data_IF_928763802243
#
_entry.id   IF_928763802243
#
_cell.length_a   1.000
_cell.length_b   1.000
_cell.length_c   1.000
_cell.angle_alpha   90.00
_cell.angle_beta   90.00
_cell.angle_gamma   90.00
#
_symmetry.space_group_name_H-M   'P 1'
#
loop_
_entity.id
_entity.type
_entity.pdbx_description
1 polymer ?
#
# COMPACT_ATOMS: atom_id res chain seq x y z
N UNK A 1 -0.74 11.38 -39.34
CA UNK A 1 0.25 11.05 -38.36
C UNK A 1 1.35 11.59 -38.17
N UNK A 2 2.60 11.80 -37.52
CA UNK A 2 3.47 12.15 -37.78
C UNK A 2 4.24 10.87 -37.80
N UNK A 3 5.78 11.86 -38.68
CA UNK A 3 6.87 10.72 -39.03
C UNK A 3 7.29 10.12 -37.89
N UNK A 4 7.60 10.74 -36.73
CA UNK A 4 7.68 9.78 -35.30
C UNK A 4 6.89 8.78 -34.89
N UNK A 5 5.56 9.52 -34.86
CA UNK A 5 4.35 8.54 -34.68
C UNK A 5 4.64 7.03 -35.67
N UNK A 6 4.72 7.21 -36.93
CA UNK A 6 4.73 6.25 -37.76
C UNK A 6 6.35 4.89 -37.49
N UNK A 7 7.01 5.57 -37.03
CA UNK A 7 8.39 5.37 -36.87
C UNK A 7 8.04 4.64 -35.71
N UNK A 8 7.57 5.15 -34.65
CA UNK A 8 7.60 4.20 -33.33
C UNK A 8 6.45 3.33 -33.42
N UNK A 9 5.13 2.70 -33.96
CA UNK A 9 4.60 2.46 -34.62
C UNK A 9 5.20 0.67 -35.28
N UNK A 10 6.39 1.20 -36.19
CA UNK A 10 6.51 0.27 -36.58
C UNK A 10 8.29 -0.64 -35.98
N UNK A 11 8.54 0.19 -35.32
CA UNK A 11 9.45 -0.01 -34.08
C UNK A 11 8.99 -0.68 -33.00
N UNK A 12 8.05 -0.60 -32.18
CA UNK A 12 7.14 -1.17 -31.61
C UNK A 12 6.95 -2.76 -31.87
N UNK A 13 6.71 -3.07 -33.46
CA UNK A 13 6.02 -4.52 -33.77
C UNK A 13 7.56 -5.29 -33.72
N UNK A 14 8.80 -4.74 -33.73
CA UNK A 14 9.96 -5.17 -33.67
C UNK A 14 10.43 -5.54 -32.11
N UNK A 15 9.91 -4.64 -31.16
CA UNK A 15 9.84 -4.91 -29.74
C UNK A 15 9.11 -5.98 -29.26
N UNK A 16 8.07 -6.25 -29.87
CA UNK A 16 6.90 -7.18 -29.25
C UNK A 16 7.01 -8.49 -30.12
N UNK A 17 7.83 -8.51 -31.27
CA UNK A 17 8.36 -9.77 -31.95
C UNK A 17 9.62 -10.21 -31.01
N UNK A 18 10.54 -9.47 -30.39
CA UNK A 18 11.85 -9.84 -30.37
C UNK A 18 11.81 -10.22 -28.41
N UNK A 19 10.67 -9.52 -27.72
CA UNK A 19 10.51 -9.52 -26.48
C UNK A 19 9.53 -10.54 -25.89
N UNK A 20 8.80 -10.81 -27.03
CA UNK A 20 7.63 -12.30 -26.55
C UNK A 20 8.81 -13.58 -25.78
N UNK A 21 7.72 -13.70 -25.02
CA UNK A 21 8.41 -14.85 -24.12
C UNK A 21 7.73 -15.89 -23.84
N UNK A 22 7.45 -17.17 -24.08
CA UNK A 22 6.50 -17.98 -24.22
C UNK A 22 6.38 -18.61 -22.58
N UNK A 23 5.10 -18.27 -21.82
CA UNK A 23 4.90 -18.84 -20.64
C UNK A 23 5.43 -20.69 -20.39
N UNK A 24 5.41 -21.35 -21.19
CA UNK A 24 5.94 -22.53 -20.95
C UNK A 24 7.37 -22.64 -21.05
N UNK A 25 7.90 -21.77 -21.37
CA UNK A 25 9.64 -21.46 -21.10
C UNK A 25 10.12 -21.64 -19.05
N UNK A 26 9.30 -20.57 -18.37
CA UNK A 26 9.26 -20.61 -17.73
C UNK A 26 9.16 -22.20 -16.84
N UNK A 27 8.66 -23.03 -17.12
CA UNK A 27 8.28 -24.32 -16.15
C UNK A 27 9.35 -25.26 -16.85
N UNK A 28 9.69 -25.05 -18.13
CA UNK A 28 10.56 -25.92 -18.73
C UNK A 28 12.28 -25.61 -18.11
N UNK A 29 12.67 -24.08 -17.68
CA UNK A 29 14.20 -24.05 -17.55
C UNK A 29 13.76 -23.63 -16.10
N UNK A 30 12.64 -23.83 -15.25
CA UNK A 30 12.50 -23.97 -13.62
C UNK A 30 12.36 -22.47 -12.92
N UNK A 31 12.24 -21.79 -13.98
CA UNK A 31 11.85 -20.43 -13.40
C UNK A 31 10.29 -19.69 -12.63
N UNK A 32 11.11 -19.19 -11.48
CA UNK A 32 9.49 -18.97 -11.05
C UNK A 32 9.40 -17.42 -10.98
N UNK A 33 8.17 -17.27 -12.53
CA UNK A 33 8.07 -15.97 -12.59
C UNK A 33 6.94 -15.23 -11.59
N UNK A 34 7.56 -13.87 -11.73
CA UNK A 34 6.99 -12.97 -10.37
C UNK A 34 7.52 -14.04 -9.09
N UNK A 35 8.88 -14.66 -9.37
CA UNK A 35 9.17 -14.85 -7.90
C UNK A 35 8.35 -15.70 -7.35
N UNK A 36 7.16 -16.51 -8.26
CA UNK A 36 6.33 -17.37 -7.46
C UNK A 36 6.04 -19.09 -8.13
N UNK A 37 5.90 -19.50 -7.67
CA UNK A 37 5.46 -21.29 -8.23
C UNK A 37 4.24 -21.25 -8.87
N UNK A 38 4.14 -22.10 -9.37
CA UNK A 38 2.80 -22.51 -9.89
C UNK A 38 1.78 -22.86 -9.05
N UNK A 39 1.57 -22.97 -7.74
CA UNK A 39 0.74 -23.21 -6.85
C UNK A 39 0.92 -21.49 -6.24
N UNK A 40 1.18 -20.64 -6.96
CA UNK A 40 1.56 -19.07 -5.99
C UNK A 40 1.92 -18.75 -4.86
N UNK A 41 2.97 -19.73 -4.69
CA UNK A 41 4.09 -19.68 -3.34
C UNK A 41 5.05 -19.38 -3.61
N UNK A 42 5.74 -18.08 -3.07
CA UNK A 42 6.60 -17.19 -3.29
C UNK A 42 7.83 -17.75 -3.06
N UNK A 43 9.07 -17.57 -3.54
CA UNK A 43 10.27 -17.94 -3.66
C UNK A 43 10.94 -17.31 -2.14
N UNK A 44 11.81 -17.69 -1.61
CA UNK A 44 12.15 -17.69 -0.22
C UNK A 44 13.49 -16.89 -0.27
N UNK A 45 13.45 -15.52 -0.18
CA UNK A 45 14.61 -14.87 -0.79
C UNK A 45 15.33 -13.74 0.38
N UNK A 46 14.96 -14.34 1.44
CA UNK A 46 15.76 -13.42 2.65
C UNK A 46 14.80 -13.96 4.06
N UNK A 47 15.63 -13.24 4.98
CA UNK A 47 14.99 -13.83 6.34
C UNK A 47 14.88 -11.88 6.83
N UNK A 48 13.54 -11.97 7.83
CA UNK A 48 13.57 -10.85 8.62
C UNK A 48 13.20 -11.09 10.02
N UNK A 49 13.43 -10.00 10.69
CA UNK A 49 12.85 -10.31 12.27
C UNK A 49 11.78 -8.97 12.27
N UNK A 50 10.99 -8.41 11.01
CA UNK A 50 10.28 -7.24 10.99
C UNK A 50 9.01 -7.94 11.41
N UNK A 51 8.83 -8.85 10.25
CA UNK A 51 6.96 -9.17 10.21
C UNK A 51 7.30 -11.06 9.94
N UNK A 52 5.79 -10.81 10.36
CA UNK A 52 5.46 -12.57 10.13
C UNK A 52 3.90 -12.34 9.30
N UNK A 53 3.76 -13.53 8.38
CA UNK A 53 2.74 -13.70 7.79
C UNK A 53 2.44 -14.98 7.83
N UNK A 54 1.47 -15.83 8.46
CA UNK A 54 1.13 -17.04 8.03
C UNK A 54 -0.12 -17.21 7.11
N UNK A 55 -0.49 -18.20 6.93
CA UNK A 55 -1.97 -18.57 6.32
C UNK A 55 -2.10 -20.41 6.41
N UNK A 56 -1.30 -20.63 6.64
CA UNK A 56 -1.10 -22.28 6.40
C UNK A 56 -0.46 -22.88 7.89
N UNK A 57 -1.05 -23.85 8.22
CA UNK A 57 -0.54 -24.81 9.42
C UNK A 57 0.05 -25.86 8.95
N UNK A 58 1.08 -27.11 9.79
CA UNK A 58 1.94 -27.98 9.92
C UNK A 58 0.91 -29.14 10.79
N UNK A 59 0.13 -30.42 10.51
CA UNK A 59 0.03 -30.99 11.14
C UNK A 59 0.07 -32.88 10.70
N UNK A 60 0.93 -33.24 11.21
CA UNK A 60 1.62 -34.33 11.27
C UNK A 60 2.63 -34.24 9.25
N UNK A 61 3.15 -33.07 9.18
CA UNK A 61 3.55 -32.76 8.31
C UNK A 61 3.20 -32.78 6.82
N UNK A 62 1.05 -32.81 7.46
CA UNK A 62 0.91 -32.52 6.15
C UNK A 62 0.16 -30.87 6.63
N UNK A 63 0.27 -29.93 5.12
CA UNK A 63 0.10 -28.51 4.87
C UNK A 63 -1.37 -28.33 4.67
N UNK A 64 -2.39 -27.49 5.60
CA UNK A 64 -3.46 -27.12 5.30
C UNK A 64 -3.77 -25.57 5.59
N UNK A 65 -4.45 -24.96 4.85
CA UNK A 65 -5.05 -23.77 5.51
C UNK A 65 -5.57 -23.12 6.73
N UNK A 66 -4.83 -22.17 7.04
CA UNK A 66 -5.84 -21.31 8.42
C UNK A 66 -6.23 -20.35 8.38
N UNK A 67 -6.56 -19.87 9.51
CA UNK A 67 -6.97 -18.36 9.29
C UNK A 67 -5.65 -17.51 9.14
N UNK A 68 -5.41 -16.51 8.70
CA UNK A 68 -4.49 -15.80 8.65
C UNK A 68 -4.53 -14.97 9.92
N UNK A 69 -2.60 -15.01 9.66
CA UNK A 69 -2.21 -14.31 11.13
C UNK A 69 -0.95 -13.28 10.63
N UNK A 70 -0.95 -12.24 10.80
CA UNK A 70 0.04 -11.27 10.87
C UNK A 70 0.59 -10.62 12.69
N UNK A 71 2.02 -10.66 12.42
CA UNK A 71 2.80 -9.97 13.74
C UNK A 71 3.35 -9.02 13.14
N UNK A 72 3.68 -8.08 13.62
CA UNK A 72 4.97 -7.51 13.98
C UNK A 72 6.02 -7.62 14.95
N UNK A 73 7.04 -7.96 14.98
CA UNK A 73 8.40 -8.49 15.74
C UNK A 73 7.72 -9.14 16.86
N UNK A 74 6.81 -9.96 16.74
CA UNK A 74 6.21 -11.64 17.39
C UNK A 74 4.88 -10.78 18.20
N UNK A 75 4.31 -10.11 17.60
CA UNK A 75 3.24 -9.23 18.32
C UNK A 75 2.04 -9.31 17.17
N UNK A 76 1.00 -9.95 18.05
CA UNK A 76 -0.26 -10.59 16.90
C UNK A 76 -0.72 -8.71 16.44
N UNK A 77 -1.11 -8.34 15.41
CA UNK A 77 -1.67 -7.13 14.92
C UNK A 77 -2.93 -6.78 15.79
N UNK A 78 -3.84 -8.01 16.49
CA UNK A 78 -5.37 -7.93 17.13
C UNK A 78 -4.63 -7.50 18.22
N UNK A 79 -3.87 -8.12 18.94
CA UNK A 79 -3.19 -7.34 20.04
C UNK A 79 -2.72 -5.70 20.13
N UNK A 80 -1.96 -5.69 18.94
CA UNK A 80 -1.69 -3.98 19.16
C UNK A 80 -2.78 -3.31 18.71
N UNK A 81 -3.74 -3.10 18.53
CA UNK A 81 -5.05 -2.35 18.11
C UNK A 81 -6.03 -2.58 19.67
N UNK A 82 -6.22 -3.73 19.72
CA UNK A 82 -7.02 -4.10 20.77
C UNK A 82 -6.36 -4.07 21.89
N UNK A 83 -5.09 -3.74 22.44
CA UNK A 83 -4.59 -3.74 24.03
C UNK A 83 -4.65 -2.40 24.08
N UNK A 84 -4.90 -1.31 23.06
CA UNK A 84 -4.67 -0.01 23.32
C UNK A 84 -6.00 0.95 23.77
N UNK A 85 -6.82 -0.06 24.60
CA UNK A 85 -8.34 0.49 24.55
C UNK A 85 -8.46 1.91 24.86
N UNK A 86 -9.12 2.57 23.73
CA UNK A 86 -9.18 4.38 24.20
C UNK A 86 -7.89 4.75 24.50
N UNK A 87 -6.81 4.62 23.90
CA UNK A 87 -5.23 5.24 23.66
C UNK A 87 -5.36 5.64 22.37
N UNK A 88 -4.85 7.06 22.44
CA UNK A 88 -4.07 7.42 20.99
C UNK A 88 -2.88 6.77 20.73
N UNK A 89 -2.21 7.38 19.43
CA UNK A 89 -0.56 7.20 19.05
C UNK A 89 -0.68 5.10 19.24
N UNK A 90 -1.56 5.02 18.48
CA UNK A 90 -2.08 3.66 17.99
C UNK A 90 -0.58 3.24 16.91
N UNK A 91 -0.88 4.31 15.63
CA UNK A 91 0.47 4.20 14.53
C UNK A 91 1.69 4.43 15.45
N UNK A 92 2.04 5.28 16.05
CA UNK A 92 3.23 5.86 16.39
C UNK A 92 3.79 4.30 17.21
N UNK A 93 2.61 3.87 18.25
CA UNK A 93 3.44 2.76 18.99
C UNK A 93 3.79 1.12 17.88
N UNK A 94 2.81 1.74 16.89
CA UNK A 94 3.62 0.25 15.83
C UNK A 94 4.62 0.57 15.19
N UNK A 95 4.72 1.88 14.72
CA UNK A 95 6.03 2.46 14.35
C UNK A 95 7.63 2.26 15.18
N UNK A 96 6.99 2.21 16.43
CA UNK A 96 8.21 2.69 17.38
C UNK A 96 8.54 0.87 17.21
N UNK A 97 7.55 0.09 17.61
CA UNK A 97 7.93 -1.43 17.23
C UNK A 97 8.41 -1.92 16.18
N UNK A 98 8.39 -1.42 14.96
CA UNK A 98 9.00 -2.20 13.67
C UNK A 98 10.37 -1.54 13.99
N UNK A 99 10.63 -0.54 14.18
CA UNK A 99 11.99 0.30 14.25
C UNK A 99 12.83 -0.21 15.22
N UNK A 100 12.76 -0.25 16.06
CA UNK A 100 13.24 -0.55 17.54
C UNK A 100 13.05 -1.89 18.00
N UNK A 101 12.07 -2.58 18.03
CA UNK A 101 12.19 -4.08 18.02
C UNK A 101 11.28 -4.67 18.91
N UNK A 102 10.61 -3.55 20.56
CA UNK A 102 10.17 -3.86 21.05
C UNK A 102 8.53 -2.68 21.35
N UNK A 103 7.81 -3.36 22.05
CA UNK A 103 6.80 -2.25 22.86
C UNK A 103 7.45 -1.10 23.36
N UNK A 104 6.93 -0.11 23.48
CA UNK A 104 7.15 1.27 23.74
C UNK A 104 6.76 1.28 25.67
N UNK A 105 7.34 1.98 26.39
CA UNK A 105 6.76 1.69 27.60
C UNK A 105 5.69 3.18 27.15
N UNK A 106 4.90 3.11 27.97
CA UNK A 106 4.18 5.13 27.91
C UNK A 106 5.42 6.15 27.59
N UNK A 107 6.13 6.45 28.79
CA UNK A 107 7.51 7.47 28.89
C UNK A 107 8.02 7.36 27.05
N UNK A 108 8.65 6.03 26.96
CA UNK A 108 9.00 5.85 25.19
C UNK A 108 8.45 5.99 24.51
N UNK A 109 7.06 6.01 24.23
CA UNK A 109 6.30 6.21 23.49
C UNK A 109 5.80 7.72 23.06
N UNK A 110 6.07 8.36 24.30
CA UNK A 110 5.83 10.10 24.61
C UNK A 110 6.52 10.81 23.96
N UNK A 111 8.02 10.36 24.02
CA UNK A 111 9.08 10.97 23.58
C UNK A 111 9.06 10.33 21.95
N UNK A 112 8.72 9.63 21.58
CA UNK A 112 8.91 9.32 20.33
C UNK A 112 7.80 9.67 19.41
N UNK A 113 6.73 9.87 20.25
CA UNK A 113 5.92 10.97 19.69
C UNK A 113 6.44 12.51 19.46
N UNK A 114 7.10 13.05 20.79
CA UNK A 114 7.19 14.47 20.83
C UNK A 114 8.44 14.26 19.66
N UNK A 115 9.50 13.36 19.58
CA UNK A 115 10.52 13.50 18.43
C UNK A 115 9.88 13.79 17.31
N UNK A 116 8.68 12.78 16.77
CA UNK A 116 8.54 12.89 15.05
C UNK A 116 7.38 14.21 15.31
N UNK A 117 6.74 14.49 16.16
CA UNK A 117 6.30 16.34 16.24
C UNK A 117 7.52 17.20 16.18
N UNK A 118 8.47 17.16 16.32
CA UNK A 118 9.59 18.18 15.95
C UNK A 118 10.26 18.11 14.89
N UNK A 119 10.12 16.57 14.30
CA UNK A 119 10.39 16.55 13.01
C UNK A 119 9.21 17.10 11.51
N UNK A 120 8.16 17.31 11.99
CA UNK A 120 6.97 18.13 10.92
C UNK A 120 7.01 19.10 10.96
N UNK A 121 8.07 19.87 10.15
CA UNK A 121 8.79 20.98 10.18
C UNK A 121 9.31 20.60 8.17
N UNK A 122 9.27 20.76 7.42
CA UNK A 122 9.34 21.44 5.90
C UNK A 122 10.33 22.85 6.06
N UNK A 123 11.55 22.40 4.68
CA UNK A 123 12.70 23.84 4.47
C UNK A 123 11.35 24.96 4.18
N UNK A 124 11.98 26.26 4.81
CA UNK A 124 11.72 27.37 3.87
C UNK A 124 11.03 27.34 3.00
N UNK A 125 9.41 28.24 2.84
CA UNK A 125 8.94 28.11 1.40
C UNK A 125 8.94 26.43 0.94
N UNK A 126 9.40 25.72 1.25
CA UNK A 126 9.48 24.45 0.32
C UNK A 126 7.54 24.07 0.02
N UNK A 127 6.92 24.48 0.73
CA UNK A 127 5.40 24.29 -0.10
C UNK A 127 5.21 25.23 -1.01
N UNK A 128 6.01 26.47 -1.14
CA UNK A 128 5.50 26.82 -1.95
C UNK A 128 6.24 26.80 -3.20
N UNK A 129 7.62 26.64 -3.01
CA UNK A 129 8.64 26.33 -4.47
C UNK A 129 8.51 25.05 -5.16
N UNK A 130 7.94 24.19 -4.34
CA UNK A 130 8.26 22.66 -4.54
C UNK A 130 6.72 21.70 -4.78
N UNK A 131 6.11 22.06 -4.11
CA UNK A 131 4.60 21.25 -3.38
C UNK A 131 4.00 21.67 -4.22
N UNK A 132 3.69 23.23 -4.42
CA UNK A 132 2.25 24.10 -5.38
C UNK A 132 2.99 24.23 -6.88
N UNK A 133 4.33 23.27 -7.25
CA UNK A 133 4.89 23.46 -8.61
C UNK A 133 4.31 22.22 -9.32
N UNK A 134 3.91 22.33 -10.68
CA UNK A 134 3.26 21.48 -11.10
C UNK A 134 2.23 20.68 -10.60
N UNK A 135 1.25 21.16 -10.63
CA UNK A 135 -0.06 20.67 -9.37
C UNK A 135 -0.64 19.73 -10.39
N UNK A 136 -0.98 18.00 -9.71
CA UNK A 136 -2.06 17.24 -10.41
C UNK A 136 -1.94 16.62 -9.61
N UNK A 137 -3.33 15.52 -9.98
CA UNK A 137 -4.47 14.62 -9.54
C UNK A 137 -3.22 13.57 -8.84
N UNK A 138 -2.15 13.14 -9.53
CA UNK A 138 -1.02 12.18 -8.89
C UNK A 138 -0.33 12.61 -7.95
N UNK A 139 -0.97 12.72 -7.11
CA UNK A 139 -0.50 12.84 -5.13
C UNK A 139 0.49 11.87 -5.11
N UNK A 140 0.94 10.91 -5.36
CA UNK A 140 2.38 10.05 -5.18
C UNK A 140 3.09 10.58 -6.18
N UNK A 141 2.80 11.03 -7.47
CA UNK A 141 4.06 11.70 -7.96
C UNK A 141 4.70 12.83 -7.74
N UNK A 142 3.42 13.70 -7.05
CA UNK A 142 3.88 15.23 -6.56
C UNK A 142 4.71 14.48 -5.05
N UNK A 143 4.94 14.15 -4.36
CA UNK A 143 5.01 13.39 -2.92
C UNK A 143 6.62 12.48 -3.20
N UNK A 144 6.86 11.97 -4.35
CA UNK A 144 8.16 11.56 -4.75
C UNK A 144 8.76 12.83 -5.17
N UNK A 145 8.04 13.24 -5.74
CA UNK A 145 8.87 14.88 -5.97
C UNK A 145 9.99 15.35 -5.10
N UNK A 146 8.87 15.33 -4.13
CA UNK A 146 9.09 16.42 -2.71
C UNK A 146 10.24 15.57 -1.84
N UNK A 147 9.78 14.27 -1.92
CA UNK A 147 10.50 13.14 -1.14
C UNK A 147 12.74 13.53 -1.58
N UNK A 148 12.78 13.33 -3.63
CA UNK A 148 13.90 13.21 -4.11
C UNK A 148 14.00 15.07 -3.55
N UNK A 149 13.54 15.97 -3.59
CA UNK A 149 13.88 17.37 -2.93
C UNK A 149 14.32 17.98 -1.39
N UNK A 150 13.36 16.70 -0.53
CA UNK A 150 14.16 17.35 0.64
C UNK A 150 15.18 16.48 1.10
N UNK A 151 15.84 15.53 0.09
CA UNK A 151 17.70 15.01 0.19
C UNK A 151 18.36 15.88 -0.15
N UNK A 152 17.98 16.74 -1.20
CA UNK A 152 18.76 18.12 -1.39
C UNK A 152 18.79 18.77 -0.29
N UNK A 153 17.91 19.48 0.23
CA UNK A 153 18.17 20.18 1.48
C UNK A 153 19.20 18.65 2.78
N UNK A 154 19.37 18.45 2.94
CA UNK A 154 20.18 17.35 3.66
C UNK A 154 21.39 16.81 3.59
N UNK A 155 22.39 17.21 4.38
CA UNK A 155 23.67 17.66 3.99
C UNK A 155 24.22 16.16 4.25
N UNK A 156 23.78 15.48 5.36
CA UNK A 156 24.18 13.90 5.39
C UNK A 156 23.55 13.29 4.55
N UNK A 157 23.02 13.60 3.87
CA UNK A 157 22.23 12.77 2.67
C UNK A 157 22.79 11.03 2.11
N UNK A 158 24.21 11.07 1.87
CA UNK A 158 24.75 9.93 1.63
C UNK A 158 25.36 8.72 3.00
N UNK A 159 25.33 9.81 3.75
CA UNK A 159 25.86 8.79 5.00
C UNK A 159 25.25 7.65 5.47
N UNK A 160 25.59 6.32 5.38
CA UNK A 160 24.89 5.19 5.67
C UNK A 160 24.63 4.76 7.16
N UNK A 161 25.11 5.55 8.12
CA UNK A 161 25.51 5.15 9.54
C UNK A 161 23.53 4.91 10.12
N UNK A 162 24.04 4.29 10.79
CA UNK A 162 22.45 3.74 11.12
C UNK A 162 21.67 5.18 12.12
N UNK A 163 22.19 5.87 12.66
CA UNK A 163 21.89 7.04 13.69
C UNK A 163 21.20 7.77 12.51
N UNK A 164 21.87 8.36 11.25
CA UNK A 164 21.48 9.03 10.42
C UNK A 164 20.43 8.75 9.35
N UNK A 165 20.58 7.01 8.85
CA UNK A 165 19.13 6.64 8.13
C UNK A 165 18.04 6.64 9.44
N UNK A 166 18.39 6.50 10.52
CA UNK A 166 16.85 6.31 11.72
C UNK A 166 16.24 7.95 11.36
N UNK A 167 17.65 8.74 11.75
CA UNK A 167 16.84 10.17 11.71
C UNK A 167 16.32 10.65 10.11
N UNK A 168 16.61 10.38 9.03
CA UNK A 168 16.40 10.60 7.78
C UNK A 168 14.41 9.61 8.21
N UNK A 169 14.61 8.69 8.59
CA UNK A 169 13.48 8.13 8.08
C UNK A 169 12.71 8.60 9.08
N UNK A 170 12.37 9.07 10.48
CA UNK A 170 11.56 9.94 11.00
C UNK A 170 11.78 10.96 10.86
N UNK A 171 12.02 11.92 10.10
CA UNK A 171 11.40 12.95 9.54
C UNK A 171 10.99 12.95 8.39
N UNK A 172 11.09 11.74 7.41
CA UNK A 172 10.03 11.03 6.75
C UNK A 172 8.79 10.89 6.42
N UNK A 173 8.78 10.00 7.84
CA UNK A 173 7.80 9.40 8.78
C UNK A 173 6.81 10.88 9.14
N UNK A 174 7.52 11.73 9.22
CA UNK A 174 6.54 12.68 10.26
C UNK A 174 5.93 14.08 9.01
N UNK A 175 7.16 14.13 8.08
CA UNK A 175 6.45 15.13 7.26
C UNK A 175 5.71 14.50 5.53
N UNK A 176 5.12 13.12 5.76
CA UNK A 176 4.45 12.40 5.05
C UNK A 176 2.88 13.11 4.77
N UNK A 177 2.62 12.96 6.04
CA UNK A 177 0.94 13.58 5.26
C UNK A 177 1.17 14.88 5.16
N UNK A 178 2.04 15.82 5.80
CA UNK A 178 2.07 16.75 4.69
C UNK A 178 2.41 17.31 3.28
N UNK A 179 3.42 16.28 2.73
CA UNK A 179 3.62 16.33 1.60
C UNK A 179 1.80 15.64 0.94
N UNK A 180 1.27 14.56 1.45
CA UNK A 180 0.12 14.15 0.71
C UNK A 180 -1.11 15.00 0.68
N UNK A 181 -1.17 16.02 1.51
CA UNK A 181 -2.17 16.91 2.08
C UNK A 181 -2.09 18.46 1.42
N UNK A 182 -1.00 19.23 1.81
CA UNK A 182 -0.68 19.87 0.77
C UNK A 182 -0.58 19.70 -0.29
N UNK A 183 -0.18 18.22 -1.27
CA UNK A 183 -0.06 18.13 -2.84
C UNK A 183 -1.47 18.29 -3.38
N UNK A 184 -2.29 17.49 -2.15
CA UNK A 184 -4.15 17.42 -2.62
C UNK A 184 -4.38 19.06 -2.90
N UNK A 185 -4.14 19.87 -1.49
CA UNK A 185 -4.40 21.18 -1.43
C UNK A 185 -4.20 22.48 -2.94
N UNK A 186 -3.09 21.77 -3.31
CA UNK A 186 -2.24 22.56 -4.38
C UNK A 186 -3.10 22.10 -5.78
N UNK A 187 -3.29 21.00 -5.76
CA UNK A 187 -3.87 20.38 -7.04
C UNK A 187 -5.82 21.17 -7.18
N UNK A 188 -6.29 20.88 -6.01
CA UNK A 188 -7.77 21.52 -6.03
C UNK A 188 -7.44 22.91 -6.08
N UNK A 189 -6.21 23.72 -5.64
CA UNK A 189 -6.20 25.11 -6.14
C UNK A 189 -6.40 25.52 -7.33
N UNK A 190 -5.20 24.83 -7.87
CA UNK A 190 -5.25 25.21 -9.82
C UNK A 190 -5.93 24.46 -10.50
N UNK A 191 -6.54 23.39 -10.21
CA UNK A 191 -7.09 22.73 -11.02
C UNK A 191 -9.01 22.75 -10.59
N UNK A 192 -9.40 22.91 -9.79
CA UNK A 192 -11.20 23.25 -9.05
C UNK A 192 -10.68 24.31 -8.77
N UNK A 193 -9.99 25.73 -8.51
CA UNK A 193 -10.13 26.89 -8.06
C UNK A 193 -10.75 26.77 -6.62
N UNK A 194 -10.29 25.89 -5.75
CA UNK A 194 -10.35 25.96 -4.32
C UNK A 194 -9.53 26.71 -3.74
N UNK A 195 -9.75 26.81 -2.59
CA UNK A 195 -8.92 27.58 -1.69
C UNK A 195 -7.66 26.79 -1.10
N UNK A 196 -6.34 27.46 -1.33
CA UNK A 196 -5.06 26.61 -0.98
C UNK A 196 -5.18 26.61 0.91
N UNK A 197 -5.24 25.27 1.44
CA UNK A 197 -5.05 25.32 3.25
C UNK A 197 -3.41 24.97 2.98
N UNK A 198 -3.18 25.51 4.30
CA UNK A 198 -2.01 25.33 4.65
C UNK A 198 -2.13 25.06 6.06
N UNK A 199 -2.81 24.78 6.41
CA UNK A 199 -3.10 24.09 8.10
C UNK A 199 -1.79 23.61 8.49
N UNK A 200 -1.26 24.41 9.81
CA UNK A 200 -0.10 23.90 10.33
C UNK A 200 -0.22 22.66 11.16
N UNK A 201 0.62 21.46 11.12
CA UNK A 201 0.50 20.45 12.44
C UNK A 201 0.72 20.90 14.00
N UNK A 202 -0.12 20.29 14.70
CA UNK A 202 -0.16 20.43 15.92
C UNK A 202 0.82 19.08 17.13
N UNK A 203 1.89 19.71 17.54
CA UNK A 203 2.81 18.76 18.32
C UNK A 203 2.17 18.29 19.32
N UNK A 204 0.60 18.46 19.85
CA UNK A 204 0.57 17.25 20.59
C UNK A 204 -0.40 16.60 19.92
N UNK A 205 -0.63 16.26 18.63
CA UNK A 205 -1.58 15.71 17.77
C UNK A 205 -0.57 14.29 16.62
N UNK A 206 -1.16 13.31 17.27
CA UNK A 206 -0.88 11.85 16.68
C UNK A 206 -0.89 12.70 15.00
N UNK A 207 -0.13 11.17 14.35
CA UNK A 207 -0.09 11.32 13.03
C UNK A 207 -1.53 11.28 12.18
N UNK A 208 -2.56 10.49 12.63
CA UNK A 208 -3.88 10.22 12.32
C UNK A 208 -4.18 11.69 12.54
N UNK A 209 -4.41 12.12 13.35
CA UNK A 209 -4.79 13.66 14.10
C UNK A 209 -4.69 14.65 13.14
N UNK A 210 -3.41 15.10 12.88
CA UNK A 210 -2.81 16.02 11.96
C UNK A 210 -3.29 15.83 10.91
N UNK A 211 -3.30 14.47 10.01
CA UNK A 211 -4.18 14.34 8.56
C UNK A 211 -4.94 14.98 8.57
N UNK A 212 -6.00 14.30 9.39
CA UNK A 212 -7.80 14.59 9.50
C UNK A 212 -7.57 16.63 9.98
N UNK A 213 -6.68 17.35 10.43
CA UNK A 213 -6.37 18.05 10.81
C UNK A 213 -6.09 19.44 9.74
N UNK A 214 -5.33 18.65 8.68
CA UNK A 214 -4.21 18.98 7.86
C UNK A 214 -5.23 19.08 6.36
N UNK A 215 -6.29 18.23 6.33
CA UNK A 215 -7.16 18.06 5.07
C UNK A 215 -8.17 18.80 5.09
N UNK A 216 -8.84 18.92 6.50
CA UNK A 216 -10.49 19.62 6.69
C UNK A 216 -9.90 21.33 6.74
N UNK A 217 -10.67 22.22 5.89
CA UNK A 217 -10.66 23.47 5.70
C UNK A 217 -10.85 23.90 7.16
N UNK A 218 -11.94 23.14 8.21
CA UNK A 218 -11.67 23.70 9.41
C UNK A 218 -11.54 23.34 10.62
N UNK A 219 -10.59 21.88 9.90
CA UNK A 219 -9.40 21.77 11.16
C UNK A 219 -9.84 20.66 11.89
N UNK A 220 -11.00 20.61 11.77
CA UNK A 220 -11.77 19.62 13.00
C UNK A 220 -12.11 18.24 12.76
N UNK A 221 -12.20 17.03 13.67
CA UNK A 221 -12.30 15.54 13.83
C UNK A 221 -12.84 15.42 15.20
N UNK A 222 -13.51 14.67 14.67
CA UNK A 222 -13.92 13.75 16.00
C UNK A 222 -12.84 12.57 16.30
N UNK A 223 -13.06 12.42 17.84
CA UNK A 223 -12.25 11.08 18.49
C UNK A 223 -12.18 10.02 17.86
N UNK A 224 -13.62 9.49 17.30
CA UNK A 224 -13.99 7.98 16.74
C UNK A 224 -13.03 8.65 15.39
N UNK A 225 -13.42 9.50 14.52
CA UNK A 225 -12.76 9.71 13.08
C UNK A 225 -11.30 8.97 13.40
N UNK A 226 -10.70 10.03 14.06
CA UNK A 226 -9.02 9.94 14.45
C UNK A 226 -8.39 8.59 14.83
N UNK A 227 -9.11 8.00 15.65
CA UNK A 227 -9.29 6.55 16.31
C UNK A 227 -9.23 5.47 14.93
N UNK A 228 -10.45 5.67 14.52
CA UNK A 228 -10.70 4.41 13.15
C UNK A 228 -9.29 4.67 12.35
N UNK A 229 -8.95 5.86 11.85
CA UNK A 229 -7.72 6.25 10.70
C UNK A 229 -6.11 5.81 11.24
N UNK A 230 -6.39 5.91 12.39
CA UNK A 230 -5.14 5.53 13.40
C UNK A 230 -4.68 3.86 13.24
N UNK A 231 -5.94 3.19 13.82
CA UNK A 231 -5.99 1.97 13.52
C UNK A 231 -5.92 1.25 12.11
N UNK A 232 -6.55 2.52 10.93
CA UNK A 232 -6.16 1.72 9.66
C UNK A 232 -4.13 1.80 9.27
N UNK A 233 -3.80 2.92 8.99
CA UNK A 233 -2.31 2.96 9.54
C UNK A 233 -1.88 2.15 9.79
N UNK A 234 -2.44 1.40 11.29
CA UNK A 234 -1.43 0.55 11.78
C UNK A 234 -1.54 -0.88 10.92
N UNK A 235 -2.60 -1.22 10.50
CA UNK A 235 -3.02 -2.66 10.21
C UNK A 235 -2.21 -2.28 8.84
N UNK A 236 -2.22 -0.91 7.63
CA UNK A 236 -1.29 -1.19 6.59
C UNK A 236 0.15 -0.68 6.10
N UNK A 237 0.64 -0.82 8.03
CA UNK A 237 2.18 -0.24 7.86
C UNK A 237 3.06 -1.21 7.38
N UNK A 238 2.68 -2.69 7.36
CA UNK A 238 3.50 -3.58 7.36
C UNK A 238 3.05 -5.06 6.60
N UNK A 239 3.62 -5.24 5.98
CA UNK A 239 3.08 -6.39 4.98
C UNK A 239 4.31 -7.67 4.53
N UNK A 240 5.47 -7.72 5.20
CA UNK A 240 6.47 -8.74 5.32
C UNK A 240 7.58 -7.70 3.89
N UNK A 241 8.58 -8.66 3.88
CA UNK A 241 10.36 -8.14 3.21
C UNK A 241 9.60 -8.44 1.36
N UNK A 242 8.66 -9.10 0.90
CA UNK A 242 8.30 -9.82 -0.26
C UNK A 242 7.26 -8.77 -0.71
N UNK A 243 6.72 -8.49 -0.49
CA UNK A 243 5.87 -7.25 -0.74
C UNK A 243 6.27 -5.93 -1.69
N UNK A 244 5.98 -6.17 -2.95
CA UNK A 244 7.07 -5.23 -4.07
C UNK A 244 7.38 -4.00 -3.68
N UNK A 245 6.70 -3.15 -2.85
CA UNK A 245 7.44 -1.66 -2.26
C UNK A 245 8.51 -2.30 -1.77
N UNK A 246 8.50 -3.08 -0.40
CA UNK A 246 9.14 -3.54 0.51
C UNK A 246 10.55 -4.28 0.07
N UNK A 247 10.36 -5.05 -0.90
CA UNK A 247 11.25 -5.67 -1.58
C UNK A 247 11.72 -4.75 -2.57
N UNK A 248 11.43 -4.21 -3.05
CA UNK A 248 12.04 -2.73 -3.80
C UNK A 248 12.79 -2.28 -2.95
N UNK A 249 12.39 -1.93 -1.68
CA UNK A 249 12.95 -0.85 -0.70
C UNK A 249 14.55 -1.85 -0.16
N UNK A 250 14.57 -2.86 -0.20
CA UNK A 250 15.18 -3.76 -0.11
C UNK A 250 16.59 -3.81 -1.08
N UNK A 251 16.02 -3.88 -2.24
CA UNK A 251 16.99 -4.42 -3.37
C UNK A 251 17.65 -2.83 -3.63
N UNK A 252 17.00 -1.47 -3.61
CA UNK A 252 17.85 -0.34 -4.10
C UNK A 252 18.40 0.11 -2.66
N UNK A 253 18.60 -0.43 -1.43
CA UNK A 253 19.27 -0.23 -0.17
C UNK A 253 20.21 -1.03 -0.39
N UNK A 254 20.13 -2.21 -0.65
CA UNK A 254 21.29 -3.41 -1.09
C UNK A 254 21.92 -2.81 -1.95
N UNK A 255 22.04 -1.68 -2.90
CA UNK A 255 22.71 -1.00 -4.04
C UNK A 255 23.85 0.02 -2.81
N UNK A 256 23.44 0.41 -1.91
CA UNK A 256 23.75 1.73 -1.23
C UNK A 256 23.63 2.82 -1.30
N UNK A 257 22.43 3.17 -2.20
CA UNK A 257 21.46 4.43 -2.52
C UNK A 257 20.68 4.85 -1.01
N UNK A 258 20.93 6.15 -1.25
CA UNK A 258 20.45 7.18 0.38
C UNK A 258 18.92 6.92 0.98
N UNK A 259 18.50 7.43 1.49
CA UNK A 259 17.38 7.20 2.22
C UNK A 259 15.90 7.80 0.94
N UNK A 260 16.25 8.92 0.91
CA UNK A 260 15.28 9.60 -0.01
C UNK A 260 15.20 8.50 -1.84
N UNK A 261 16.18 7.77 -2.16
CA UNK A 261 16.32 7.41 -3.52
C UNK A 261 15.20 6.29 -3.10
N UNK A 262 15.49 5.80 -2.40
CA UNK A 262 15.11 4.51 -1.68
C UNK A 262 13.90 4.65 -1.36
N UNK A 263 12.96 5.61 -0.33
CA UNK A 263 11.67 6.06 -0.07
C UNK A 263 11.10 6.06 -1.85
N UNK A 264 11.69 6.95 -2.47
CA UNK A 264 11.01 7.34 -3.83
C UNK A 264 10.97 6.48 -4.88
N UNK A 265 12.11 5.01 -4.78
CA UNK A 265 11.82 4.15 -5.36
C UNK A 265 10.60 3.24 -4.95
N UNK A 266 10.55 3.00 -3.22
CA UNK A 266 9.24 2.33 -3.17
C UNK A 266 8.08 3.18 -3.54
N UNK A 267 7.80 4.44 -3.28
CA UNK A 267 6.86 5.19 -3.63
C UNK A 267 5.93 4.82 -4.80
N UNK A 268 7.19 5.02 -6.09
CA UNK A 268 6.84 4.20 -7.54
C UNK A 268 6.25 2.99 -7.57
N UNK A 269 6.56 1.85 -6.83
CA UNK A 269 6.50 0.98 -6.64
C UNK A 269 4.94 0.41 -5.61
N UNK A 270 4.64 1.29 -5.34
CA UNK A 270 3.58 1.49 -4.48
C UNK A 270 2.33 2.05 -5.37
N UNK A 271 2.33 3.25 -6.01
CA UNK A 271 1.42 3.76 -6.53
C UNK A 271 1.19 2.84 -8.31
N UNK A 272 1.78 1.58 -8.17
CA UNK A 272 1.41 1.05 -9.26
C UNK A 272 -0.17 0.90 -9.33
N UNK A 273 -0.85 -0.13 -10.38
CA UNK A 273 -2.14 -0.54 -10.58
C UNK A 273 -2.42 -1.64 -9.52
N UNK A 274 -1.35 -2.46 -9.60
CA UNK A 274 -1.46 -3.84 -9.10
C UNK A 274 -1.05 -3.89 -7.93
N UNK A 275 -0.83 -2.71 -7.00
CA UNK A 275 0.05 -2.79 -6.00
C UNK A 275 -0.88 -1.49 -4.72
N UNK A 276 -0.71 -0.83 -4.78
CA UNK A 276 -1.13 0.45 -3.80
C UNK A 276 -3.17 0.88 -3.78
N UNK A 277 -3.04 0.24 -5.57
CA UNK A 277 -4.79 1.04 -6.02
C UNK A 277 -5.75 0.33 -5.68
N UNK A 278 -5.71 -1.02 -5.24
CA UNK A 278 -6.82 -1.99 -4.89
C UNK A 278 -7.48 -1.49 -4.43
N UNK A 279 -7.96 -0.79 -3.26
CA UNK A 279 -8.49 0.23 -3.08
C UNK A 279 -9.91 0.96 -3.89
N UNK A 280 -9.11 1.36 -4.57
CA UNK A 280 -9.61 2.33 -5.62
C UNK A 280 -10.64 1.25 -6.44
N UNK A 281 -10.06 0.03 -6.97
CA UNK A 281 -11.05 -0.63 -7.48
C UNK A 281 -12.24 -1.15 -7.01
N UNK A 282 -11.96 -1.21 -5.37
CA UNK A 282 -13.06 -1.75 -4.58
C UNK A 282 -14.07 -0.53 -4.86
N UNK A 283 -13.73 0.16 -4.64
CA UNK A 283 -14.61 1.60 -4.19
C UNK A 283 -15.58 1.66 -6.13
N UNK A 284 -14.76 1.86 -7.25
CA UNK A 284 -15.16 1.88 -8.58
C UNK A 284 -16.02 0.74 -8.91
N UNK A 285 -16.06 -0.53 -8.13
CA UNK A 285 -16.94 -1.87 -8.26
C UNK A 285 -18.20 -1.67 -7.29
N UNK A 286 -17.88 -0.76 -6.48
CA UNK A 286 -19.11 -0.79 -5.65
C UNK A 286 -19.95 0.71 -6.16
N UNK A 287 -19.33 1.21 -6.50
CA UNK A 287 -19.83 2.60 -7.09
C UNK A 287 -21.25 1.63 -8.17
N UNK A 288 -20.73 1.05 -9.05
CA UNK A 288 -21.34 0.15 -10.19
C UNK A 288 -22.45 -0.53 -9.70
N UNK A 289 -21.75 -1.18 -8.15
CA UNK A 289 -22.93 -2.17 -7.91
C UNK A 289 -23.97 -1.53 -7.36
N UNK A 290 -23.90 -0.09 -6.71
CA UNK A 290 -24.64 0.69 -5.94
C UNK A 290 -25.89 1.33 -6.90
N UNK A 291 -25.28 1.29 -8.19
CA UNK A 291 -26.30 1.72 -9.40
C UNK A 291 -27.06 0.51 -9.97
N UNK A 292 -26.43 -0.15 -10.06
CA UNK A 292 -27.17 -1.45 -10.42
C UNK A 292 -28.52 -2.18 -9.27
N UNK A 293 -28.19 -1.96 -8.49
CA UNK A 293 -28.97 -3.14 -7.12
C UNK A 293 -29.71 -2.20 -6.65
N UNK A 294 -31.05 -1.92 -5.91
CA UNK A 294 -32.05 -1.28 -5.62
C UNK A 294 -32.46 -1.43 -4.03
N UNK A 295 -32.28 -3.11 -3.59
CA UNK A 295 -32.01 -3.36 -2.64
C UNK A 295 -31.33 -4.21 -1.82
N UNK A 296 -30.58 -3.62 -0.91
CA UNK A 296 -28.95 -3.93 -0.87
C UNK A 296 -29.26 -4.84 0.79
N UNK A 297 -30.64 -5.34 0.64
CA UNK A 297 -31.15 -6.51 1.56
C UNK A 297 -31.32 -7.63 0.86
N UNK A 298 -31.50 -7.09 -0.35
CA UNK A 298 -31.71 -8.73 -1.44
C UNK A 298 -30.54 -9.07 -1.81
N UNK A 299 -30.52 -10.35 -0.88
CA UNK A 299 -28.92 -11.27 -1.31
C UNK A 299 -29.38 -11.94 -2.65
N UNK A 300 -30.59 -12.34 -2.99
CA UNK A 300 -30.77 -12.64 -4.67
C UNK A 300 -30.46 -11.80 -5.95
N UNK A 301 -31.21 -10.55 -5.61
CA UNK A 301 -30.78 -9.75 -6.49
C UNK A 301 -29.08 -9.30 -6.08
N UNK A 302 -28.20 -9.27 -5.49
CA UNK A 302 -26.91 -8.97 -5.28
C UNK A 302 -26.29 -10.20 -5.98
N UNK A 303 -26.44 -11.48 -5.62
CA UNK A 303 -25.88 -12.44 -6.39
C UNK A 303 -25.98 -12.73 -7.69
N UNK A 304 -27.10 -11.97 -8.24
CA UNK A 304 -26.93 -11.91 -9.21
C UNK A 304 -26.43 -10.98 -10.13
N UNK A 305 -26.13 -9.53 -9.75
CA UNK A 305 -25.38 -8.44 -10.27
C UNK A 305 -24.28 -9.11 -10.14
N UNK A 306 -23.49 -9.94 -8.59
CA UNK A 306 -21.97 -10.11 -8.43
C UNK A 306 -21.61 -11.48 -9.83
N UNK A 307 -22.52 -12.34 -10.10
CA UNK A 307 -22.58 -12.97 -10.90
C UNK A 307 -22.33 -12.31 -12.68
N UNK A 308 -23.12 -12.10 -13.23
CA UNK A 308 -22.56 -10.83 -13.95
C UNK A 308 -21.16 -10.18 -14.06
N UNK A 309 -20.94 -9.62 -12.76
CA UNK A 309 -19.26 -9.14 -12.88
C UNK A 309 -18.19 -10.74 -13.09
N UNK A 310 -18.73 -11.51 -12.49
CA UNK A 310 -17.78 -12.71 -12.74
C UNK A 310 -17.90 -13.60 -13.68
N UNK A 311 -19.01 -13.13 -15.21
CA UNK A 311 -19.15 -13.71 -16.51
C UNK A 311 -18.68 -12.85 -17.25
N UNK A 312 -17.80 -11.99 -16.71
CA UNK A 312 -17.64 -10.47 -17.53
C UNK A 312 -18.43 -9.72 -18.24
N UNK A 313 -19.63 -9.74 -17.49
CA UNK A 313 -21.04 -9.41 -18.25
C UNK A 313 -21.24 -7.89 -18.10
N UNK A 314 -20.43 -7.47 -16.62
CA UNK A 314 -20.87 -6.21 -15.83
C UNK A 314 -19.71 -5.35 -15.41
N UNK A 315 -19.48 -4.54 -14.97
CA UNK A 315 -18.63 -3.21 -14.43
C UNK A 315 -16.92 -3.40 -15.81
N UNK A 316 -16.19 -3.40 -15.49
CA UNK A 316 -15.22 -3.48 -16.08
C UNK A 316 -14.88 -4.63 -17.30
N UNK A 317 -15.98 -5.72 -17.02
CA UNK A 317 -15.35 -7.15 -17.99
C UNK A 317 -14.23 -8.22 -17.71
N UNK A 318 -13.83 -7.51 -16.68
CA UNK A 318 -12.80 -8.46 -16.27
C UNK A 318 -12.56 -9.88 -15.67
N UNK A 319 -14.21 -9.63 -15.14
CA UNK A 319 -14.45 -10.98 -14.42
C UNK A 319 -14.16 -11.05 -12.67
N UNK A 320 -13.39 -9.74 -12.44
CA UNK A 320 -13.19 -10.10 -10.71
C UNK A 320 -13.98 -9.51 -10.05
N UNK A 321 -14.04 -9.89 -8.67
CA UNK A 321 -14.95 -8.98 -7.60
C UNK A 321 -13.61 -8.32 -6.80
N UNK A 322 -13.38 -7.39 -6.71
CA UNK A 322 -12.37 -6.75 -6.66
C UNK A 322 -12.55 -6.63 -4.92
N UNK A 323 -11.66 -6.50 -4.33
CA UNK A 323 -11.17 -6.98 -2.51
C UNK A 323 -11.46 -8.20 -2.06
N UNK A 324 -11.40 -9.28 -3.17
CA UNK A 324 -11.71 -10.48 -2.52
C UNK A 324 -10.82 -10.79 -2.62
N UNK A 325 -10.02 -12.09 -2.12
CA UNK A 325 -9.01 -13.03 -2.72
C UNK A 325 -7.69 -11.90 -1.57
N UNK A 326 -6.58 -12.97 -1.93
CA UNK A 326 -5.22 -12.55 -1.45
C UNK A 326 -4.02 -13.49 -1.66
N UNK A 327 -2.74 -12.82 -2.63
CA UNK A 327 -1.61 -13.40 -2.74
C UNK A 327 -1.24 -14.72 -2.03
N UNK A 328 -1.39 -14.42 -0.44
CA UNK A 328 -0.88 -15.10 0.57
C UNK A 328 -2.01 -15.83 1.29
N UNK A 329 -3.21 -15.26 2.06
CA UNK A 329 -4.19 -15.35 2.77
C UNK A 329 -5.26 -16.14 2.05
N UNK A 330 -5.50 -17.28 2.73
CA UNK A 330 -7.02 -17.83 1.69
C UNK A 330 -8.04 -17.84 2.32
N UNK A 331 -8.11 -18.61 3.67
CA UNK A 331 -9.43 -18.26 4.65
C UNK A 331 -9.61 -17.28 5.17
N UNK A 332 -8.60 -16.13 5.78
CA UNK A 332 -8.92 -14.78 6.02
C UNK A 332 -7.66 -13.84 6.21
N UNK A 333 -8.06 -12.71 5.67
CA UNK A 333 -7.44 -11.52 5.66
C UNK A 333 -7.20 -11.23 7.57
N UNK A 334 -6.38 -11.34 8.27
CA UNK A 334 -6.62 -10.93 9.37
C UNK A 334 -6.69 -9.36 9.88
N UNK A 335 -5.93 -8.46 8.71
CA UNK A 335 -6.04 -7.36 8.97
C UNK A 335 -7.71 -6.43 8.64
N UNK A 336 -8.26 -7.15 7.60
CA UNK A 336 -9.43 -7.27 7.57
C UNK A 336 -10.82 -7.31 8.64
N UNK A 337 -10.56 -8.65 9.54
CA UNK A 337 -11.27 -9.21 10.34
C UNK A 337 -11.07 -8.55 11.73
N UNK A 338 -9.98 -7.89 11.80
CA UNK A 338 -9.51 -7.00 13.07
C UNK A 338 -10.09 -5.30 12.85
N UNK A 339 -10.31 -4.87 11.26
CA UNK A 339 -11.04 -3.76 11.03
C UNK A 339 -12.06 -3.57 11.09
N UNK A 340 -13.19 -4.83 10.68
CA UNK A 340 -14.66 -4.79 10.46
C UNK A 340 -15.49 -4.09 11.48
N UNK A 341 -14.93 -4.50 12.86
CA UNK A 341 -15.96 -3.32 14.27
C UNK A 341 -15.82 -1.88 13.87
N UNK A 342 -14.76 -1.90 13.84
CA UNK A 342 -14.26 -0.41 13.37
C UNK A 342 -15.00 0.19 12.71
N UNK A 343 -15.60 -0.22 11.27
CA UNK A 343 -15.69 0.16 10.12
C UNK A 343 -17.24 -0.27 10.20
N UNK A 344 -17.99 -0.99 11.00
CA UNK A 344 -19.16 -1.03 11.64
C UNK A 344 -19.77 0.01 12.71
N UNK A 345 -18.30 0.22 13.59
CA UNK A 345 -18.84 1.85 14.54
C UNK A 345 -18.83 2.51 13.71
N UNK A 346 -17.99 2.81 12.90
CA UNK A 346 -18.19 4.23 12.36
C UNK A 346 -19.11 4.49 10.94
N UNK A 347 -19.96 3.63 10.48
CA UNK A 347 -20.76 3.60 9.70
C UNK A 347 -21.97 3.95 10.77
N UNK A 348 -22.28 3.69 11.88
CA UNK A 348 -23.43 3.72 12.73
C UNK A 348 -23.01 5.17 13.31
N UNK A 349 -21.97 6.13 13.29
CA UNK A 349 -22.19 7.05 13.65
C UNK A 349 -22.29 8.10 12.23
N UNK A 350 -22.00 7.79 11.62
CA UNK A 350 -21.97 8.42 9.94
C UNK A 350 -23.58 8.43 9.34
N UNK A 351 -24.05 7.38 10.01
CA UNK A 351 -25.33 7.05 9.08
C UNK A 351 -25.68 6.67 7.82
N UNK A 352 -24.15 5.59 7.59
CA UNK A 352 -24.20 4.77 6.81
C UNK A 352 -24.27 3.40 6.94
N UNK A 353 -25.23 3.03 7.50
CA UNK A 353 -25.84 1.56 8.00
C UNK A 353 -26.25 0.89 6.36
N UNK A 354 -27.25 1.92 5.70
CA UNK A 354 -27.28 1.09 4.53
C UNK A 354 -26.46 0.42 3.72
N UNK A 355 -25.20 1.52 3.42
CA UNK A 355 -24.17 0.61 2.62
C UNK A 355 -22.73 -0.16 3.86
N UNK A 356 -23.12 -0.15 4.87
CA UNK A 356 -22.53 -1.12 5.95
C UNK A 356 -23.35 -2.66 5.15
N UNK A 357 -24.74 -2.69 4.94
CA UNK A 357 -25.42 -3.86 4.90
C UNK A 357 -25.02 -4.34 3.37
N UNK A 358 -24.97 -3.47 2.08
CA UNK A 358 -24.44 -4.32 0.91
C UNK A 358 -22.73 -4.50 1.48
N UNK A 359 -21.93 -4.00 1.78
CA UNK A 359 -21.02 -4.74 2.21
C UNK A 359 -20.87 -6.08 2.97
N UNK A 360 -21.71 -5.79 3.61
CA UNK A 360 -22.11 -7.41 4.68
C UNK A 360 -22.23 -8.35 3.62
N UNK A 361 -23.61 -8.42 2.70
CA UNK A 361 -23.92 -9.13 1.91
C UNK A 361 -23.08 -9.70 0.95
N UNK A 362 -22.10 -8.52 0.42
CA UNK A 362 -21.22 -9.20 -0.54
C UNK A 362 -19.77 -9.60 0.13
N UNK A 363 -19.68 -9.29 1.54
CA UNK A 363 -18.62 -9.88 2.09
C UNK A 363 -18.98 -11.63 2.11
N UNK A 364 -20.25 -11.71 2.54
CA UNK A 364 -21.13 -13.14 2.90
C UNK A 364 -21.14 -13.86 1.10
N UNK A 365 -21.67 -13.31 0.12
CA UNK A 365 -22.05 -13.64 -1.02
C UNK A 365 -20.94 -14.13 -2.39
N UNK A 366 -20.29 -13.03 -2.47
CA UNK A 366 -18.91 -13.50 -3.23
C UNK A 366 -18.18 -14.24 -2.93
N UNK A 367 -16.90 -14.53 -1.67
CA UNK A 367 -16.71 -15.99 -1.95
C UNK A 367 -17.17 -17.38 -2.44
N UNK A 368 -18.54 -17.93 -2.21
CA UNK A 368 -19.00 -18.65 -2.39
C UNK A 368 -19.48 -18.55 -4.30
N UNK A 369 -19.53 -17.29 -4.90
CA UNK A 369 -20.11 -17.68 -6.05
C UNK A 369 -18.23 -17.61 -6.69
N UNK A 370 -17.38 -17.04 -6.16
CA UNK A 370 -16.26 -16.76 -7.07
C UNK A 370 -16.07 -18.49 -6.67
N UNK A 371 -15.60 -19.39 -5.72
CA UNK A 371 -15.63 -20.89 -5.22
C UNK A 371 -16.19 -21.71 -6.32
N UNK A 372 -17.76 -21.12 -6.59
CA UNK A 372 -18.57 -22.24 -7.49
C UNK A 372 -17.98 -21.76 -8.98
N UNK A 373 -17.81 -20.67 -9.28
CA UNK A 373 -17.44 -20.14 -10.63
C UNK A 373 -15.89 -20.71 -11.34
N UNK A 374 -14.64 -20.51 -9.90
CA UNK A 374 -13.52 -20.89 -10.71
C UNK A 374 -13.22 -22.63 -9.97
N UNK A 375 -13.81 -23.08 -9.07
CA UNK A 375 -13.84 -24.84 -9.12
C UNK A 375 -12.82 -24.71 -8.06
N UNK A 376 -12.91 -23.36 -7.48
CA UNK A 376 -11.32 -23.72 -6.47
C UNK A 376 -11.75 -24.08 -5.02
N UNK A 377 -10.81 -25.28 -4.93
CA UNK A 377 -11.15 -25.80 -3.33
C UNK A 377 -10.21 -24.59 -2.51
N UNK A 378 -9.76 -24.37 -2.56
CA UNK A 378 -9.10 -22.72 -1.95
C UNK A 378 -9.94 -21.86 -1.45
N UNK A 379 -10.24 -21.70 -0.48
CA UNK A 379 -11.05 -20.75 0.30
C UNK A 379 -10.67 -19.57 -0.18
N UNK A 380 -11.70 -18.79 -0.48
CA UNK A 380 -11.44 -16.91 -0.84
C UNK A 380 -12.31 -16.31 0.19
N UNK A 381 -11.35 -14.77 0.41
CA UNK A 381 -12.09 -14.27 1.69
C UNK A 381 -11.69 -13.05 1.32
N UNK A 382 -12.69 -12.33 1.86
CA UNK A 382 -12.52 -10.49 1.82
C UNK A 382 -11.24 -10.11 2.49
N UNK A 383 -10.09 -8.92 1.56
CA UNK A 383 -9.12 -8.53 1.82
C UNK A 383 -9.40 -7.13 2.93
N UNK A 384 -8.50 -6.73 3.36
CA UNK A 384 -8.46 -5.30 4.46
C UNK A 384 -8.75 -4.27 3.02
N UNK A 385 -8.41 -4.00 1.46
CA UNK A 385 -8.53 -3.27 0.21
C UNK A 385 -10.15 -3.10 0.43
N UNK A 386 -10.91 -4.30 0.45
CA UNK A 386 -12.46 -4.65 0.57
C UNK A 386 -13.41 -3.64 1.20
N UNK A 387 -12.87 -2.90 2.55
CA UNK A 387 -13.23 -1.81 3.69
C UNK A 387 -12.51 -0.25 3.72
N UNK A 388 -11.30 -0.38 3.36
CA UNK A 388 -9.86 0.68 3.70
C UNK A 388 -10.48 1.79 2.84
N UNK A 389 -11.38 1.79 1.33
CA UNK A 389 -11.96 2.84 0.38
C UNK A 389 -13.53 3.19 1.15
N UNK A 390 -14.30 2.18 1.60
CA UNK A 390 -15.73 2.74 2.58
C UNK A 390 -14.93 3.49 4.04
N UNK A 391 -14.02 3.10 4.80
CA UNK A 391 -13.46 4.09 5.53
C UNK A 391 -13.44 5.17 5.33
N UNK A 392 -12.49 5.27 4.38
CA UNK A 392 -11.84 6.60 3.65
C UNK A 392 -13.03 7.59 3.38
N UNK A 393 -14.01 7.19 2.53
CA UNK A 393 -15.49 7.83 1.76
C UNK A 393 -16.14 7.98 3.47
N UNK A 394 -15.93 7.54 4.40
CA UNK A 394 -16.82 7.88 5.48
C UNK A 394 -16.50 9.07 6.21
N UNK A 395 -14.80 8.97 6.04
CA UNK A 395 -14.55 10.26 6.56
C UNK A 395 -14.04 11.28 5.90
N UNK A 396 -14.59 11.36 4.64
CA UNK A 396 -14.67 12.97 3.67
C UNK A 396 -13.74 12.60 3.27
N UNK A 397 -12.80 11.60 3.39
CA UNK A 397 -11.34 11.32 2.90
C UNK A 397 -11.38 11.78 0.84
N UNK A 398 -10.85 12.08 -0.31
CA UNK A 398 -10.91 12.12 -1.51
C UNK A 398 -10.37 10.84 -1.96
N UNK A 399 -10.37 10.06 -3.08
CA UNK A 399 -9.96 9.11 -3.51
C UNK A 399 -8.64 9.09 -4.00
N UNK A 400 -8.13 10.26 -4.47
CA UNK A 400 -6.78 11.06 -4.81
C UNK A 400 -5.49 10.59 -3.82
N UNK A 401 -6.03 10.70 -2.28
CA UNK A 401 -5.35 10.52 -1.16
C UNK A 401 -5.46 9.02 -0.06
N UNK A 402 -6.19 7.90 -1.13
CA UNK A 402 -6.08 6.63 -1.05
C UNK A 402 -4.83 6.29 -0.97
N UNK A 403 -3.92 6.08 -2.30
CA UNK A 403 -2.42 5.80 -1.87
C UNK A 403 -1.89 6.12 -1.40
N UNK A 404 -1.93 7.48 -1.55
CA UNK A 404 -0.73 8.64 -0.38
C UNK A 404 -1.55 7.93 0.78
N UNK A 405 -2.72 7.79 1.70
CA UNK A 405 -2.38 7.21 2.84
C UNK A 405 -1.95 6.46 3.38
N UNK A 406 -2.30 4.50 2.25
CA UNK A 406 -1.04 3.76 2.44
C UNK A 406 0.46 3.60 2.67
N UNK A 407 0.73 4.85 1.92
CA UNK A 407 2.58 5.28 1.93
C UNK A 407 2.51 5.84 3.05
N UNK A 408 1.87 6.87 3.62
CA UNK A 408 1.79 7.04 5.06
C UNK A 408 2.14 6.67 6.04
N UNK A 409 1.08 4.96 6.53
CA UNK A 409 1.35 4.17 6.77
C UNK A 409 2.60 3.35 6.52
N UNK A 410 2.75 2.89 5.59
CA UNK A 410 4.09 1.66 5.14
C UNK A 410 5.25 2.19 5.09
N UNK A 411 5.62 3.69 5.35
CA UNK A 411 6.59 4.15 4.81
C UNK A 411 7.74 3.55 6.56
N UNK A 412 6.74 3.13 7.60
CA UNK A 412 7.31 2.23 8.67
C UNK A 412 7.76 1.67 8.67
N UNK A 413 7.15 0.42 7.81
CA UNK A 413 7.70 -0.40 7.64
C UNK A 413 8.69 -0.77 6.25
N UNK A 414 8.71 0.44 5.33
CA UNK A 414 9.80 0.24 4.29
C UNK A 414 11.20 1.09 4.95
N UNK A 415 10.70 1.92 6.33
CA UNK A 415 12.16 2.26 6.99
C UNK A 415 12.86 1.45 7.98
N UNK A 416 12.17 0.44 8.81
CA UNK A 416 12.20 -0.77 9.42
C UNK A 416 13.54 -1.60 8.58
N UNK A 417 12.59 -2.06 7.37
CA UNK A 417 13.52 -2.75 6.43
C UNK A 417 14.43 -2.51 5.90
N UNK A 418 14.12 -1.56 5.24
CA UNK A 418 16.20 -0.67 5.64
C UNK A 418 17.05 -0.92 6.21
N UNK A 419 17.04 -0.29 7.28
CA UNK A 419 17.91 -0.08 8.60
C UNK A 419 18.18 -2.29 8.63
N UNK A 420 17.14 -2.90 8.79
CA UNK A 420 17.26 -4.46 8.64
C UNK A 420 18.73 -4.32 7.59
N UNK A 421 18.32 -4.10 6.24
CA UNK A 421 19.12 -4.48 5.22
C UNK A 421 20.38 -4.16 5.46
N UNK A 422 20.13 -2.93 5.82
CA UNK A 422 21.70 -1.98 6.31
C UNK A 422 22.20 -2.86 7.76
N UNK A 423 22.01 -3.25 8.46
CA UNK A 423 22.29 -3.52 9.77
C UNK A 423 23.41 -5.46 9.42
N UNK A 424 22.01 -6.01 8.32
CA UNK A 424 22.13 -7.23 8.39
C UNK A 424 23.24 -7.93 7.24
N UNK A 425 23.27 -7.25 6.22
CA UNK A 425 23.45 -7.51 5.12
C UNK A 425 24.75 -6.77 4.10
N UNK A 426 25.60 -6.91 3.90
CA UNK A 426 27.00 -5.87 3.23
C UNK A 426 26.46 -6.74 1.44
N UNK A 427 25.68 -7.13 1.08
CA UNK A 427 25.83 -7.74 -0.76
C UNK A 427 24.89 -7.07 -1.46
N UNK A 428 24.55 -6.79 -2.41
CA UNK A 428 23.94 -6.21 -3.17
C UNK A 428 23.05 -7.33 -4.07
N UNK A 429 21.46 -7.20 -3.61
CA UNK A 429 20.71 -8.00 -4.32
C UNK A 429 20.51 -8.27 -5.54
N UNK A 430 21.24 -9.60 -6.48
CA UNK A 430 21.46 -9.49 -8.07
C UNK A 430 21.38 -10.62 -7.98
N UNK A 431 19.79 -10.79 -8.53
CA UNK A 431 19.21 -12.47 -9.40
C UNK A 431 19.63 -12.91 -10.54
N UNK A 432 19.58 -14.06 -10.97
CA UNK A 432 20.43 -14.23 -12.70
C UNK A 432 19.19 -14.40 -13.10
N UNK A 433 19.57 -14.06 -14.15
CA UNK A 433 18.40 -14.20 -15.62
C UNK A 433 19.11 -15.43 -16.77
N UNK A 434 18.26 -16.52 -17.37
CA UNK A 434 18.85 -17.27 -18.04
C UNK A 434 18.37 -16.60 -19.41
N UNK A 435 19.49 -16.40 -20.54
CA UNK A 435 19.14 -16.12 -21.90
C UNK A 435 18.47 -17.17 -22.74
N UNK A 436 17.80 -16.46 -23.33
CA UNK A 436 17.24 -17.23 -24.73
C UNK A 436 17.66 -17.31 -25.97
N UNK A 437 18.70 -15.85 -26.53
CA UNK A 437 19.26 -16.06 -27.57
C UNK A 437 20.36 -16.61 -27.82
N UNK A 438 20.32 -17.34 -28.87
CA UNK A 438 21.57 -17.98 -29.07
C UNK A 438 22.93 -16.98 -29.34
N UNK A 439 23.92 -17.31 -29.67
CA UNK A 439 25.00 -16.90 -30.25
C UNK A 439 25.04 -16.51 -31.62
N UNK A 440 25.34 -15.14 -31.74
CA UNK A 440 25.12 -14.44 -32.70
C UNK A 440 26.74 -13.93 -33.69
N UNK A 441 26.93 -14.02 -34.73
CA UNK A 441 28.23 -13.34 -35.24
C UNK A 441 28.01 -11.95 -35.67
N UNK A 442 28.64 -10.84 -35.48
CA UNK A 442 28.71 -10.08 -35.88
C UNK A 442 28.94 -9.55 -37.33
N UNK A 443 28.15 -8.79 -37.93
CA UNK A 443 28.32 -8.94 -39.06
C UNK A 443 28.13 -7.16 -39.00
N UNK A 444 29.46 -6.60 -40.63
CA UNK A 444 29.58 -5.00 -40.34
C UNK A 444 28.29 -4.30 -40.88
N UNK A 445 28.54 -3.20 -40.39
CA UNK A 445 27.06 -2.71 -40.67
C UNK A 445 27.05 -2.09 -42.04
N UNK A 446 27.77 -2.15 -43.26
CA UNK A 446 27.92 -1.96 -44.50
C UNK A 446 27.49 -3.36 -45.05
N UNK A 447 26.94 -4.53 -44.44
CA UNK A 447 26.73 -5.30 -44.59
C UNK A 447 25.23 -6.36 -44.44
N UNK A 448 24.58 -5.33 -43.72
CA UNK A 448 23.47 -6.05 -43.05
C UNK A 448 22.24 -5.95 -44.03
#
# INVERSE_FOLDING_TARGET
MSNLENYMKQQAIFCEQNDSISKNLYSEYGVKRGLRDEKGQGVLTGLTNISDIKAFEYHDGVKSPCDGKLSYRGYNIKDLVTGGKGKRFIFEEGAYLLLFGELPTDTQLMEFQGRLSDCMELPTNFTRDVIMKAPTSDIMGSMTRSILTLGSYDKEKESLEIPNVLRQSMQLIAVFPMLAVYAYHAYCHYEKNESMYIHRPEKDLSIAENFLRLLRPDTKFTELEARVLDIALLLHMEHGGGNNSTFTTRVVTSSGSDTYSVISAAMSSLKGKKHGGANLMVMNMMDDIKSHVKDYEDEEEIASYLSKILKKEAFDQKGLIYGMGHAVYSISDPRERVFKGFVEQLARDKGREKDMTLYNNIEKIAPKLIAKQRQIFKGVSPNIDFYSGFVYDMLNIPRELYTPLFAIARIAGWSAHRLEELITTDKIIRPAYKSLVSKKEYIEREER
#
